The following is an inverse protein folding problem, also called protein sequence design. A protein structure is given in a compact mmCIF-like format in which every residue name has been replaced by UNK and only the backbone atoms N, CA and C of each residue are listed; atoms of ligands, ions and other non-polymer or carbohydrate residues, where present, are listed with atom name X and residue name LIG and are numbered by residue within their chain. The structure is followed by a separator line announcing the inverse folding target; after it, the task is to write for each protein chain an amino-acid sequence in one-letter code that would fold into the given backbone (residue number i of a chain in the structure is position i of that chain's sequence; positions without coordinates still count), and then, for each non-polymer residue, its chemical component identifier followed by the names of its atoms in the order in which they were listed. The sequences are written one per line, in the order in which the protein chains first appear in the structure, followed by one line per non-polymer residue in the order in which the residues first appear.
data_IF_085404610575
#
_entry.id   IF_085404610575
#
_cell.length_a   1.000
_cell.length_b   1.000
_cell.length_c   1.000
_cell.angle_alpha   90.00
_cell.angle_beta   90.00
_cell.angle_gamma   90.00
#
_symmetry.space_group_name_H-M   'P 1'
#
loop_
_entity.id
_entity.type
_entity.pdbx_description
1 polymer ?
#
# COMPACT_ATOMS: atom_id res chain seq x y z
N UNK A 1 -96.16 -12.90 3.15
CA UNK A 1 -95.60 -12.01 2.78
C UNK A 1 -94.23 -12.41 3.40
N UNK A 2 -92.97 -12.45 2.63
CA UNK A 2 -91.59 -13.46 2.61
C UNK A 2 -90.39 -12.43 3.32
N UNK A 3 -89.93 -13.31 4.45
CA UNK A 3 -88.57 -12.57 4.30
C UNK A 3 -87.73 -13.89 4.75
N UNK A 4 -86.71 -14.52 4.37
CA UNK A 4 -85.62 -14.71 3.88
C UNK A 4 -84.87 -15.08 4.50
N UNK A 5 -84.18 -16.38 4.11
CA UNK A 5 -82.67 -17.46 5.05
C UNK A 5 -81.82 -17.14 4.43
N UNK A 6 -80.93 -16.06 5.10
CA UNK A 6 -79.74 -16.05 5.09
C UNK A 6 -79.04 -17.20 5.41
N UNK A 7 -78.37 -18.21 4.31
CA UNK A 7 -76.94 -18.97 4.32
C UNK A 7 -75.77 -18.10 4.30
N UNK A 8 -75.20 -18.12 6.29
CA UNK A 8 -73.77 -17.90 6.00
C UNK A 8 -72.69 -19.37 5.50
N UNK A 9 -72.23 -19.02 4.23
CA UNK A 9 -71.01 -19.45 3.86
C UNK A 9 -69.92 -19.00 4.79
N UNK A 10 -69.80 -19.85 5.45
CA UNK A 10 -68.07 -19.95 6.11
C UNK A 10 -66.53 -19.78 5.12
N UNK A 11 -66.11 -19.54 4.79
CA UNK A 11 -64.97 -19.40 3.71
C UNK A 11 -63.67 -19.57 4.44
N UNK A 12 -63.79 -20.79 4.51
CA UNK A 12 -62.20 -20.87 5.31
C UNK A 12 -61.23 -20.41 4.19
N UNK A 13 -60.53 -19.35 4.41
CA UNK A 13 -59.19 -18.86 3.68
C UNK A 13 -58.04 -19.99 4.65
N UNK A 14 -57.76 -21.26 3.79
CA UNK A 14 -56.54 -21.61 4.06
C UNK A 14 -55.04 -21.35 3.81
N UNK A 15 -54.52 -20.39 4.56
CA UNK A 15 -53.28 -19.69 4.06
C UNK A 15 -51.82 -20.87 4.14
N UNK A 16 -51.82 -20.91 2.81
CA UNK A 16 -50.44 -22.12 2.63
C UNK A 16 -49.40 -21.16 2.97
N UNK A 17 -48.81 -21.79 4.08
CA UNK A 17 -47.99 -20.60 4.30
C UNK A 17 -46.28 -21.61 3.48
N UNK A 18 -46.31 -20.93 2.55
CA UNK A 18 -44.82 -21.57 1.82
C UNK A 18 -43.64 -20.91 3.03
N UNK A 19 -42.98 -21.98 3.42
CA UNK A 19 -41.97 -21.80 4.26
C UNK A 19 -40.99 -22.27 3.14
N UNK A 20 -40.42 -21.00 2.30
CA UNK A 20 -39.11 -21.03 1.27
C UNK A 20 -37.98 -21.44 2.78
N UNK A 21 -37.85 -22.66 1.77
CA UNK A 21 -36.33 -23.02 2.83
C UNK A 21 -35.44 -21.99 1.64
N UNK A 22 -34.96 -21.59 3.29
CA UNK A 22 -33.67 -20.30 2.92
C UNK A 22 -32.31 -21.58 2.90
N UNK A 23 -32.13 -21.79 1.94
CA UNK A 23 -30.93 -22.47 2.24
C UNK A 23 -29.72 -21.20 3.00
N UNK A 24 -29.36 -21.27 3.74
CA UNK A 24 -28.05 -20.67 4.21
C UNK A 24 -27.03 -20.40 2.60
N UNK A 25 -27.16 -19.32 1.98
CA UNK A 25 -26.10 -18.64 1.44
C UNK A 25 -24.77 -18.99 1.74
N UNK A 26 -24.49 -20.28 1.45
CA UNK A 26 -22.69 -19.99 1.73
C UNK A 26 -22.37 -19.15 1.13
N UNK A 27 -21.42 -17.99 2.01
CA UNK A 27 -20.87 -17.09 0.97
C UNK A 27 -19.84 -17.73 0.13
N UNK A 28 -19.81 -17.74 -1.05
CA UNK A 28 -18.89 -17.99 -1.64
C UNK A 28 -17.63 -17.53 -1.21
N UNK A 29 -16.85 -18.20 -1.34
CA UNK A 29 -14.48 -18.13 -0.87
C UNK A 29 -14.87 -17.47 -2.29
N UNK A 30 -14.50 -15.86 -1.84
CA UNK A 30 -13.96 -15.33 -3.20
C UNK A 30 -12.61 -15.94 -4.01
N UNK A 31 -12.78 -15.76 -5.42
CA UNK A 31 -11.47 -16.27 -6.04
C UNK A 31 -10.03 -15.28 -5.91
N UNK A 32 -9.05 -15.80 -6.12
CA UNK A 32 -8.36 -15.10 -6.12
C UNK A 32 -8.11 -13.66 -7.02
N UNK A 33 -8.57 -13.93 -7.89
CA UNK A 33 -8.67 -12.86 -8.89
C UNK A 33 -9.73 -11.79 -8.26
N UNK A 34 -11.10 -12.62 -8.02
CA UNK A 34 -11.32 -11.53 -7.23
C UNK A 34 -11.30 -10.36 -6.07
N UNK A 35 -10.10 -10.96 -5.42
CA UNK A 35 -9.40 -10.40 -3.94
C UNK A 35 -8.50 -9.47 -4.56
N UNK A 36 -7.73 -10.01 -6.04
CA UNK A 36 -6.55 -9.21 -6.52
C UNK A 36 -7.49 -7.81 -7.44
N UNK A 37 -8.59 -8.01 -7.97
CA UNK A 37 -8.98 -6.72 -8.19
C UNK A 37 -9.53 -5.90 -7.31
N UNK A 38 -10.52 -6.57 -6.10
CA UNK A 38 -10.69 -5.45 -5.06
C UNK A 38 -9.29 -4.81 -4.25
N UNK A 39 -8.41 -5.37 -4.22
CA UNK A 39 -7.14 -4.47 -3.65
C UNK A 39 -6.39 -4.22 -5.05
N UNK A 40 -6.77 -3.97 -5.97
CA UNK A 40 -6.29 -2.64 -6.88
C UNK A 40 -7.34 -1.69 -7.20
N UNK A 41 -8.46 -2.03 -6.79
CA UNK A 41 -9.67 -0.87 -6.80
C UNK A 41 -9.21 -0.23 -5.32
N UNK A 42 -8.87 -1.19 -4.40
CA UNK A 42 -8.68 -0.39 -2.72
C UNK A 42 -7.54 0.61 -3.34
N UNK A 43 -6.46 0.28 -3.83
CA UNK A 43 -4.97 1.13 -4.24
C UNK A 43 -5.29 1.98 -4.87
N UNK A 44 -6.17 2.15 -6.15
CA UNK A 44 -6.48 2.96 -6.79
C UNK A 44 -6.97 4.30 -6.12
N UNK A 45 -8.22 3.61 -5.16
CA UNK A 45 -8.73 5.09 -4.42
C UNK A 45 -7.71 5.70 -2.90
N UNK A 46 -6.95 4.48 -3.01
CA UNK A 46 -5.85 5.35 -1.71
C UNK A 46 -5.05 5.55 -2.23
N UNK A 47 -4.77 5.64 -3.33
CA UNK A 47 -3.69 7.01 -4.41
C UNK A 47 -4.92 7.95 -4.61
N UNK A 48 -5.85 8.12 -4.61
CA UNK A 48 -6.60 9.69 -4.61
C UNK A 48 -6.94 9.95 -3.69
N UNK A 49 -6.82 9.14 -2.66
CA UNK A 49 -7.04 9.76 -1.11
C UNK A 49 -5.58 10.07 -0.24
N UNK A 50 -4.95 9.54 -0.34
CA UNK A 50 -3.83 9.78 -0.20
C UNK A 50 -3.30 11.22 -0.50
N UNK A 51 -3.18 11.28 -1.97
CA UNK A 51 -2.49 11.55 -2.84
C UNK A 51 -2.57 13.80 -2.65
N UNK A 52 -3.47 13.64 -1.54
CA UNK A 52 -3.40 15.29 -1.03
C UNK A 52 -3.04 14.96 0.70
N UNK A 53 -2.72 14.25 1.06
CA UNK A 53 -2.11 14.49 2.53
C UNK A 53 -0.98 14.67 2.66
N UNK A 54 -0.53 15.11 4.21
CA UNK A 54 0.48 15.80 4.39
C UNK A 54 0.77 14.56 5.96
N UNK A 55 1.74 13.90 6.12
CA UNK A 55 2.12 12.70 7.01
C UNK A 55 3.17 13.36 7.64
N UNK A 56 3.10 13.19 9.35
CA UNK A 56 3.81 12.96 10.09
C UNK A 56 5.08 11.98 10.03
N UNK A 57 6.83 11.41 10.23
CA UNK A 57 7.14 10.19 10.10
C UNK A 57 8.19 11.22 11.46
N UNK A 58 8.66 9.97 12.10
CA UNK A 58 9.76 9.43 12.47
C UNK A 58 10.26 8.79 12.44
N UNK A 59 11.44 8.83 11.96
CA UNK A 59 12.23 7.96 11.07
C UNK A 59 13.82 7.58 11.92
N UNK A 60 13.82 6.70 12.39
CA UNK A 60 15.04 6.13 12.84
C UNK A 60 16.15 5.27 12.25
N UNK A 61 17.56 5.32 11.83
CA UNK A 61 18.51 4.82 10.96
C UNK A 61 19.64 3.97 12.03
N UNK A 62 20.25 3.22 11.65
CA UNK A 62 20.88 2.34 12.66
C UNK A 62 22.29 1.80 10.95
N UNK A 63 23.03 1.96 11.52
CA UNK A 63 24.41 1.17 10.50
C UNK A 63 25.29 1.40 11.18
N UNK A 64 25.90 -0.04 10.71
CA UNK A 64 27.08 -0.42 11.73
C UNK A 64 28.53 -0.27 11.25
N UNK A 65 29.67 -0.14 11.90
CA UNK A 65 29.41 -0.32 13.56
C UNK A 65 29.09 0.99 14.09
N UNK A 66 27.66 0.97 14.59
CA UNK A 66 27.24 1.74 15.22
C UNK A 66 26.58 3.46 15.29
N UNK A 67 26.39 3.67 13.85
CA UNK A 67 26.11 5.17 13.65
C UNK A 67 24.43 4.81 13.47
N UNK A 68 23.93 5.87 14.39
CA UNK A 68 22.22 6.28 14.52
C UNK A 68 22.22 7.30 13.96
N UNK A 69 21.31 7.70 13.66
CA UNK A 69 20.31 9.24 13.06
C UNK A 69 18.80 9.22 13.37
N UNK A 70 18.29 10.44 13.84
CA UNK A 70 16.82 10.32 13.81
C UNK A 70 16.55 11.40 12.88
N UNK A 71 15.14 11.51 12.23
CA UNK A 71 14.54 12.30 11.33
C UNK A 71 13.83 12.50 11.69
N UNK A 72 12.89 13.94 11.96
CA UNK A 72 11.38 14.27 11.94
C UNK A 72 11.46 14.92 10.37
N UNK A 73 10.21 14.41 9.42
CA UNK A 73 9.94 14.34 8.49
C UNK A 73 8.22 14.94 8.17
N UNK A 74 7.72 15.61 7.06
CA UNK A 74 6.37 15.41 6.87
C UNK A 74 6.80 14.85 5.04
N UNK A 75 5.75 13.98 4.90
CA UNK A 75 5.60 13.63 3.72
C UNK A 75 4.46 13.95 2.98
N UNK A 76 4.81 14.48 2.04
CA UNK A 76 3.80 15.11 0.71
C UNK A 76 3.57 13.65 0.07
N UNK A 77 2.25 13.07 0.00
CA UNK A 77 1.83 11.97 -1.31
C UNK A 77 1.42 12.71 -2.33
N UNK A 78 1.61 12.68 -3.95
CA UNK A 78 0.54 13.23 -4.69
C UNK A 78 1.24 12.04 -6.28
N UNK A 79 -0.29 12.59 -6.44
CA UNK A 79 0.02 12.17 -8.08
C UNK A 79 -0.43 12.79 -9.09
N UNK A 80 0.69 12.60 -9.98
CA UNK A 80 0.47 14.23 -10.94
C UNK A 80 -0.97 13.32 -12.29
N UNK A 81 -1.80 14.68 -12.75
CA UNK A 81 -2.33 14.24 -13.25
C UNK A 81 -1.96 13.50 -14.46
N UNK A 82 -3.00 12.25 -14.98
CA UNK A 82 -2.34 11.81 -15.86
C UNK A 82 -1.82 10.48 -16.22
N UNK A 83 -0.55 10.31 -14.61
CA UNK A 83 -0.02 9.83 -14.45
C UNK A 83 -0.52 8.94 -12.61
N UNK A 84 -0.15 7.49 -13.42
CA UNK A 84 -0.68 6.27 -12.14
C UNK A 84 0.21 6.15 -11.54
N UNK A 85 1.61 6.87 -11.45
CA UNK A 85 2.90 6.62 -10.14
C UNK A 85 2.09 7.50 -8.82
N UNK A 86 3.19 6.85 -7.73
CA UNK A 86 2.84 7.78 -6.54
C UNK A 86 4.45 8.52 -6.52
N UNK A 87 3.96 9.89 -6.21
CA UNK A 87 5.29 10.52 -5.66
C UNK A 87 5.26 10.67 -4.51
N UNK A 88 5.82 10.69 -3.75
CA UNK A 88 6.54 10.73 -1.93
C UNK A 88 7.34 11.38 -2.11
N UNK A 89 7.46 13.18 -1.69
CA UNK A 89 8.23 13.75 -1.49
C UNK A 89 8.57 13.46 0.00
N UNK A 90 9.89 13.53 0.54
CA UNK A 90 10.18 13.50 2.11
C UNK A 90 10.72 14.97 2.25
N UNK A 91 10.13 15.92 3.25
CA UNK A 91 10.58 17.04 3.68
C UNK A 91 11.61 16.96 4.84
N UNK A 92 12.37 16.61 5.49
CA UNK A 92 12.86 16.44 6.46
C UNK A 92 13.14 17.90 7.30
N UNK A 93 12.64 17.69 8.51
CA UNK A 93 12.15 19.17 9.15
C UNK A 93 13.63 19.24 10.37
N UNK A 94 13.75 18.09 10.88
CA UNK A 94 14.79 18.08 12.24
C UNK A 94 15.57 16.56 11.33
N UNK A 95 17.13 16.78 12.10
CA UNK A 95 18.05 15.50 12.06
C UNK A 95 18.57 15.25 13.15
N UNK A 96 18.67 14.48 14.42
CA UNK A 96 19.31 14.50 15.66
C UNK A 96 18.68 15.84 16.20
N UNK A 97 17.94 16.07 16.55
CA UNK A 97 16.89 17.17 17.10
C UNK A 97 17.40 19.06 16.94
N UNK A 98 18.09 18.84 15.87
CA UNK A 98 18.96 20.02 15.07
C UNK A 98 17.58 20.15 13.86
N UNK A 99 16.96 21.74 13.78
CA UNK A 99 16.36 22.60 12.66
C UNK A 99 17.13 22.19 11.41
N UNK A 100 16.64 21.66 9.96
CA UNK A 100 17.13 21.45 9.16
C UNK A 100 17.78 22.99 8.40
N UNK A 101 18.47 24.17 8.45
CA UNK A 101 18.71 25.43 8.50
C UNK A 101 17.94 26.25 6.88
N UNK A 102 18.43 25.02 5.85
CA UNK A 102 18.19 25.67 4.39
C UNK A 102 16.42 25.19 4.07
N UNK A 103 15.65 25.08 4.65
CA UNK A 103 14.15 24.15 4.30
C UNK A 103 13.23 24.86 3.96
N UNK A 104 13.21 26.21 4.13
CA UNK A 104 12.01 27.33 3.25
C UNK A 104 12.55 27.77 2.34
N UNK A 105 14.11 28.12 1.69
CA UNK A 105 14.53 28.00 0.92
C UNK A 105 14.28 27.25 0.05
N UNK A 106 14.64 25.92 -0.22
CA UNK A 106 14.91 24.75 -0.64
C UNK A 106 13.78 24.04 -0.97
N UNK A 107 12.14 24.40 0.17
CA UNK A 107 10.85 23.93 -0.38
C UNK A 107 10.81 25.17 -1.66
N UNK A 108 10.90 26.55 -1.55
CA UNK A 108 10.60 27.22 -2.40
C UNK A 108 11.23 26.84 -3.95
N UNK A 109 12.45 26.76 -3.51
CA UNK A 109 13.17 26.22 -5.21
C UNK A 109 12.95 24.98 -6.16
N UNK A 110 12.17 23.99 -5.19
CA UNK A 110 12.06 22.77 -5.23
C UNK A 110 10.87 22.78 -6.31
N UNK A 111 9.51 23.55 -5.33
CA UNK A 111 8.11 24.03 -5.72
C UNK A 111 8.10 25.07 -7.15
N UNK A 112 8.66 25.66 -7.33
CA UNK A 112 8.72 26.95 -8.10
C UNK A 112 8.57 26.52 -9.56
N UNK A 113 9.26 25.42 -9.79
CA UNK A 113 9.11 25.03 -11.24
C UNK A 113 7.54 24.10 -11.13
N UNK A 114 6.99 24.43 -12.12
CA UNK A 114 5.57 24.16 -13.13
C UNK A 114 4.34 23.25 -12.62
N UNK A 115 3.48 22.80 -13.05
CA UNK A 115 2.36 21.98 -12.35
C UNK A 115 2.30 20.63 -12.96
N UNK A 116 3.66 20.46 -13.67
CA UNK A 116 3.50 18.93 -14.16
C UNK A 116 4.73 18.55 -13.53
N UNK A 117 5.30 17.34 -13.08
CA UNK A 117 6.38 17.09 -12.36
C UNK A 117 7.24 16.00 -13.97
N UNK A 118 8.11 16.71 -13.99
CA UNK A 118 8.81 16.03 -14.81
C UNK A 118 9.88 14.81 -14.12
N UNK A 119 10.09 13.99 -15.15
CA UNK A 119 11.09 13.28 -14.67
C UNK A 119 12.40 13.55 -14.06
N UNK A 120 13.02 14.78 -14.51
CA UNK A 120 14.07 15.93 -13.76
C UNK A 120 13.95 16.14 -12.14
N UNK A 121 12.99 16.51 -12.16
CA UNK A 121 12.07 16.98 -11.07
C UNK A 121 12.03 16.03 -9.69
N UNK A 122 11.51 14.88 -10.57
CA UNK A 122 10.89 14.08 -9.92
C UNK A 122 12.13 13.37 -9.00
N UNK A 123 13.26 13.16 -9.79
CA UNK A 123 14.93 12.77 -9.27
C UNK A 123 15.21 13.72 -8.58
N UNK A 124 15.04 14.79 -8.46
CA UNK A 124 15.43 16.12 -7.65
C UNK A 124 14.54 15.67 -6.43
N UNK A 125 13.45 15.56 -6.04
CA UNK A 125 12.81 15.46 -5.28
C UNK A 125 13.23 14.14 -4.41
N UNK A 126 12.92 12.89 -5.11
CA UNK A 126 14.04 12.13 -4.51
C UNK A 126 15.28 11.94 -3.92
N UNK A 127 16.35 12.28 -4.87
CA UNK A 127 17.72 13.06 -3.98
C UNK A 127 17.34 13.62 -2.84
N UNK A 128 16.62 14.83 -2.73
CA UNK A 128 16.32 15.55 -1.67
C UNK A 128 15.89 14.97 -0.40
N UNK A 129 14.92 13.70 -0.50
CA UNK A 129 14.27 12.85 0.34
C UNK A 129 15.10 12.35 1.05
N UNK A 130 16.49 11.73 0.38
CA UNK A 130 17.38 10.96 0.91
C UNK A 130 18.47 11.73 1.15
N UNK A 131 18.58 12.79 1.24
CA UNK A 131 19.82 13.34 1.26
C UNK A 131 20.84 13.56 2.81
N UNK A 132 19.94 13.01 3.45
CA UNK A 132 19.69 12.32 5.32
C UNK A 132 20.06 10.91 6.07
N UNK A 133 20.03 10.34 4.01
CA UNK A 133 20.19 8.72 4.96
C UNK A 133 21.38 8.32 5.48
N UNK A 134 21.60 7.59 5.96
CA UNK A 134 22.95 7.01 6.27
C UNK A 134 23.15 5.24 5.72
N UNK A 135 24.45 5.53 5.28
CA UNK A 135 24.84 3.78 4.92
C UNK A 135 25.32 4.25 3.83
N UNK A 136 25.83 2.81 3.14
CA UNK A 136 26.41 2.69 1.85
C UNK A 136 25.27 2.44 0.37
N UNK A 137 24.30 2.05 1.01
CA UNK A 137 22.78 1.85 -0.20
C UNK A 137 22.66 3.03 0.05
N UNK A 138 22.42 3.53 -1.57
CA UNK A 138 21.63 4.99 -1.92
C UNK A 138 20.04 3.84 -1.73
N UNK A 139 19.23 4.87 -0.94
CA UNK A 139 17.57 5.00 -0.27
C UNK A 139 17.39 5.75 -0.65
N UNK A 140 16.61 6.05 -2.13
CA UNK A 140 15.61 7.19 -2.51
C UNK A 140 14.20 6.67 -3.23
N UNK A 141 13.89 5.70 -3.21
CA UNK A 141 12.40 4.75 -3.33
C UNK A 141 11.86 4.22 -2.15
N UNK A 142 12.48 4.47 -0.49
CA UNK A 142 11.81 3.86 0.73
C UNK A 142 10.88 4.86 1.73
N UNK A 143 9.81 4.23 0.74
CA UNK A 143 8.62 4.87 0.87
C UNK A 143 7.43 3.97 1.60
N UNK A 144 7.04 4.57 2.34
CA UNK A 144 5.74 3.13 3.08
C UNK A 144 4.64 2.90 2.13
N UNK A 145 4.15 3.24 0.95
CA UNK A 145 3.29 3.10 -0.31
C UNK A 145 4.03 2.41 -1.45
N UNK A 146 5.32 2.49 -1.16
CA UNK A 146 6.22 2.02 -2.58
C UNK A 146 5.78 0.47 -2.88
N UNK A 147 5.54 -0.92 -1.74
CA UNK A 147 4.98 -2.11 -2.03
C UNK A 147 3.24 -2.06 -2.87
N UNK A 148 2.70 -0.97 -2.17
CA UNK A 148 0.88 -1.10 -2.59
C UNK A 148 0.77 -0.57 -4.45
N UNK A 149 2.67 0.00 -4.79
CA UNK A 149 2.19 0.19 -6.08
C UNK A 149 2.36 -1.26 -7.11
N UNK A 150 2.59 -2.50 -6.69
CA UNK A 150 2.71 -3.72 -7.23
C UNK A 150 1.06 -4.08 -7.24
N UNK A 151 0.25 -3.72 -6.86
CA UNK A 151 -1.26 -4.16 -6.73
C UNK A 151 -1.95 -3.40 -7.76
N UNK A 152 -1.35 -2.24 -8.52
CA UNK A 152 -2.22 -1.45 -9.50
C UNK A 152 -2.38 -3.09 -10.67
N UNK A 153 -3.52 -2.30 -11.47
CA UNK A 153 -3.75 -3.15 -12.48
C UNK A 153 -2.46 -3.02 -13.80
N UNK A 154 -1.49 -2.01 -13.52
CA UNK A 154 -0.74 -2.11 -14.41
C UNK A 154 0.79 -2.92 -14.12
N UNK A 155 0.88 -2.94 -12.76
CA UNK A 155 1.84 -3.76 -12.57
C UNK A 155 1.57 -5.36 -12.10
N UNK A 156 0.44 -5.65 -11.81
CA UNK A 156 -0.22 -7.07 -11.49
C UNK A 156 0.22 -7.76 -12.63
N UNK A 157 0.42 -7.08 -13.87
CA UNK A 157 0.79 -8.14 -15.41
C UNK A 157 1.72 -8.75 -15.18
N UNK A 158 3.01 -8.14 -14.25
CA UNK A 158 4.25 -8.44 -14.55
C UNK A 158 4.56 -9.43 -12.73
N UNK A 159 3.40 -10.19 -12.63
CA UNK A 159 3.92 -10.73 -11.11
C UNK A 159 3.04 -11.66 -11.08
N UNK A 160 3.78 -12.96 -10.62
CA UNK A 160 3.30 -13.88 -10.42
C UNK A 160 2.78 -13.89 -8.65
N UNK A 161 1.70 -14.21 -9.04
CA UNK A 161 0.88 -13.90 -7.71
C UNK A 161 0.04 -15.30 -7.11
N UNK A 162 0.25 -15.96 -6.16
CA UNK A 162 -0.49 -16.69 -5.35
C UNK A 162 -0.86 -16.83 -4.00
N UNK A 163 -1.88 -17.02 -4.05
CA UNK A 163 -2.60 -17.20 -2.53
C UNK A 163 -1.42 -18.58 -1.63
N UNK A 164 -1.05 -17.89 -0.49
CA UNK A 164 -0.34 -19.31 0.43
C UNK A 164 -1.29 -19.67 1.55
N UNK A 165 -1.76 -18.78 2.05
CA UNK A 165 -1.98 -19.15 3.21
C UNK A 165 -3.44 -18.14 3.55
N UNK A 166 -4.31 -18.42 4.95
CA UNK A 166 -4.94 -17.54 5.50
C UNK A 166 -4.70 -17.15 7.29
N UNK A 167 -4.83 -15.55 7.21
CA UNK A 167 -3.65 -15.22 8.45
C UNK A 167 -4.83 -14.76 9.20
N UNK A 168 -4.97 -14.20 10.49
CA UNK A 168 -5.28 -13.25 11.74
C UNK A 168 -4.44 -12.37 11.62
N UNK A 169 -4.27 -11.04 10.63
CA UNK A 169 -3.62 -9.87 11.63
C UNK A 169 -4.69 -9.02 12.34
N UNK A 170 -4.77 -9.18 13.45
CA UNK A 170 -5.17 -8.87 14.64
C UNK A 170 -6.71 -9.36 14.51
N UNK A 171 -7.80 -8.93 14.63
CA UNK A 171 -8.79 -9.18 14.85
C UNK A 171 -9.23 -9.74 12.87
N UNK A 172 -8.62 -9.10 12.11
CA UNK A 172 -9.03 -9.41 10.77
C UNK A 172 -8.45 -10.09 9.92
N UNK A 173 -9.43 -11.02 9.39
CA UNK A 173 -8.98 -11.98 8.35
C UNK A 173 -7.97 -11.98 7.36
N UNK A 174 -7.22 -12.32 6.85
CA UNK A 174 -6.08 -11.94 5.60
C UNK A 174 -6.11 -12.81 4.23
N UNK A 175 -6.07 -12.91 3.37
CA UNK A 175 -5.06 -13.69 2.82
C UNK A 175 -3.94 -13.31 2.67
N UNK A 176 -3.29 -14.08 2.51
CA UNK A 176 -1.46 -14.15 2.60
C UNK A 176 -1.01 -14.37 1.17
N UNK A 177 -1.09 -13.55 0.35
CA UNK A 177 -0.35 -13.54 -1.16
C UNK A 177 0.90 -13.09 -1.63
N UNK A 178 1.38 -13.93 -1.87
CA UNK A 178 2.80 -14.45 -2.41
C UNK A 178 3.24 -13.81 -3.53
N UNK A 179 3.58 -12.73 -3.75
CA UNK A 179 4.70 -12.08 -5.60
C UNK A 179 5.49 -12.54 -5.41
N UNK A 180 6.09 -12.64 -6.96
CA UNK A 180 7.33 -12.83 -7.61
C UNK A 180 7.01 -11.85 -8.67
N UNK A 181 8.18 -10.31 -8.51
CA UNK A 181 8.53 -9.62 -9.90
C UNK A 181 8.83 -10.86 -11.14
N UNK A 182 8.43 -11.02 -12.23
CA UNK A 182 9.19 -11.52 -13.33
C UNK A 182 9.44 -10.99 -14.60
N UNK A 183 9.04 -9.94 -14.39
CA UNK A 183 8.85 -8.97 -15.88
C UNK A 183 9.52 -7.08 -15.32
N UNK A 184 10.20 -6.57 -16.62
CA UNK A 184 10.40 -5.30 -16.50
C UNK A 184 9.70 -4.13 -16.90
N UNK A 185 9.48 -2.63 -16.61
CA UNK A 185 10.50 -2.45 -15.63
C UNK A 185 10.36 -2.95 -13.87
N UNK A 186 11.69 -3.32 -13.22
CA UNK A 186 11.44 -3.39 -12.06
C UNK A 186 11.25 -1.88 -11.26
N UNK A 187 10.58 -2.18 -10.22
CA UNK A 187 10.22 -0.96 -8.91
C UNK A 187 11.59 -0.41 -8.49
N UNK A 188 12.68 -1.29 -8.41
CA UNK A 188 14.06 -0.91 -8.05
C UNK A 188 15.17 -0.98 -9.51
N UNK A 189 15.98 -0.34 -8.89
CA UNK A 189 17.34 -0.83 -10.10
C UNK A 189 18.46 -0.44 -9.60
N UNK A 190 19.65 -1.19 -9.92
CA UNK A 190 20.97 -1.28 -8.86
C UNK A 190 21.49 0.41 -9.75
N UNK A 191 22.78 0.54 -9.20
CA UNK A 191 23.77 1.41 -9.62
C UNK A 191 23.81 1.78 -11.67
N UNK A 192 24.00 0.77 -12.11
CA UNK A 192 23.75 0.08 -13.27
C UNK A 192 22.93 0.24 -13.80
N UNK A 193 22.09 0.71 -13.41
CA UNK A 193 20.19 0.34 -13.91
C UNK A 193 19.49 -0.97 -14.48
N UNK A 194 20.37 -2.19 -13.64
CA UNK A 194 19.69 -2.98 -13.75
C UNK A 194 18.87 -3.50 -13.38
N UNK A 195 17.56 -3.65 -13.62
CA UNK A 195 16.47 -4.23 -12.87
C UNK A 195 16.67 -5.18 -11.88
N UNK A 196 16.32 -4.55 -10.76
CA UNK A 196 16.30 -5.65 -9.71
C UNK A 196 15.21 -6.24 -9.42
N UNK A 197 14.42 -7.05 -9.41
CA UNK A 197 13.28 -7.95 -9.59
C UNK A 197 13.10 -8.13 -7.98
N UNK A 198 11.68 -7.53 -7.71
CA UNK A 198 11.34 -8.47 -5.87
C UNK A 198 10.14 -9.25 -6.16
N UNK A 199 10.26 -9.67 -4.42
CA UNK A 199 9.21 -10.44 -4.32
C UNK A 199 8.87 -10.21 -2.75
N UNK A 200 7.74 -10.97 -2.06
CA UNK A 200 7.05 -10.80 -1.08
C UNK A 200 5.95 -11.22 -0.97
N UNK A 201 5.08 -10.49 -0.01
CA UNK A 201 4.00 -11.15 0.40
C UNK A 201 3.02 -9.74 0.78
N UNK A 202 1.85 -10.14 0.17
CA UNK A 202 0.65 -8.86 0.46
C UNK A 202 -0.25 -9.70 1.58
N UNK A 203 -0.82 -8.73 2.77
CA UNK A 203 -1.81 -9.51 3.76
C UNK A 203 -2.99 -8.61 3.59
N UNK A 204 -4.16 -9.61 2.51
CA UNK A 204 -4.89 -8.48 1.88
C UNK A 204 -6.42 -9.54 2.47
N UNK A 205 -7.34 -8.58 3.54
CA UNK A 205 -8.76 -8.57 3.77
C UNK A 205 -9.89 -9.00 2.57
N UNK A 206 -9.92 -10.24 2.17
CA UNK A 206 -10.45 -10.44 0.84
C UNK A 206 -11.99 -10.05 0.65
N UNK A 207 -12.58 -9.54 1.51
CA UNK A 207 -13.83 -8.62 1.58
C UNK A 207 -13.55 -7.26 1.39
N UNK A 208 -12.92 -7.41 0.89
CA UNK A 208 -12.75 -5.55 0.57
C UNK A 208 -11.59 -5.25 0.21
N UNK A 209 -10.88 -6.05 -0.35
CA UNK A 209 -8.95 -5.86 -0.96
C UNK A 209 -8.38 -4.81 0.25
N UNK A 210 -8.87 -4.22 0.93
CA UNK A 210 -7.73 -3.83 2.35
C UNK A 210 -6.45 -4.57 2.11
N UNK A 211 -5.35 -3.26 2.04
CA UNK A 211 -3.73 -4.05 2.48
C UNK A 211 -3.69 -3.82 3.65
N UNK A 212 -3.59 -4.33 4.51
CA UNK A 212 -3.52 -4.73 5.99
C UNK A 212 -1.62 -4.49 6.43
N UNK A 213 -0.75 -5.40 5.44
CA UNK A 213 0.63 -5.45 5.40
C UNK A 213 1.15 -6.09 3.95
N UNK A 214 2.10 -5.32 4.02
CA UNK A 214 3.26 -5.58 2.76
C UNK A 214 4.55 -5.76 3.37
N UNK A 215 5.08 -7.35 2.84
CA UNK A 215 6.75 -7.58 3.02
C UNK A 215 7.16 -7.31 1.28
N UNK A 216 7.93 -6.47 1.52
CA UNK A 216 9.13 -6.66 -0.19
C UNK A 216 10.28 -7.07 0.16
N UNK A 217 11.02 -7.84 -0.34
CA UNK A 217 12.18 -8.18 -0.47
C UNK A 217 12.93 -8.01 -1.99
N UNK A 218 14.23 -7.88 -1.86
CA UNK A 218 15.27 -7.77 -3.23
C UNK A 218 16.24 -8.28 -3.14
N UNK A 219 16.55 -9.20 -3.45
CA UNK A 219 18.43 -10.34 -3.54
C UNK A 219 19.14 -10.30 -4.54
N UNK A 220 20.11 -9.78 -4.45
CA UNK A 220 21.04 -9.95 -5.60
C UNK A 220 22.39 -10.96 -5.21
N UNK A 221 21.88 -11.76 -5.49
CA UNK A 221 23.22 -13.02 -5.34
C UNK A 221 24.64 -12.68 -5.65
N UNK A 222 24.91 -11.72 -6.80
CA UNK A 222 26.12 -11.63 -7.39
C UNK A 222 26.87 -10.48 -6.53
N UNK A 223 26.04 -9.85 -5.83
CA UNK A 223 27.13 -9.22 -5.03
C UNK A 223 26.45 -9.30 -3.28
N UNK A 224 25.76 -10.12 -2.88
CA UNK A 224 25.12 -10.20 -1.95
C UNK A 224 24.55 -9.01 -1.46
N UNK A 225 23.09 -8.80 -1.99
CA UNK A 225 22.51 -7.62 -1.59
C UNK A 225 21.11 -8.27 -1.34
N UNK A 226 21.15 -7.95 0.08
CA UNK A 226 19.46 -8.40 0.48
C UNK A 226 18.89 -6.56 0.91
N UNK A 227 17.67 -6.49 0.67
CA UNK A 227 16.86 -5.37 0.90
C UNK A 227 15.45 -5.95 1.53
N UNK A 228 15.17 -5.60 2.24
CA UNK A 228 13.72 -5.71 2.70
C UNK A 228 13.00 -4.86 3.40
N UNK A 229 12.03 -4.60 3.09
CA UNK A 229 10.58 -3.61 3.46
C UNK A 229 9.37 -3.89 4.21
N UNK A 230 8.86 -3.74 5.31
CA UNK A 230 7.70 -4.58 6.12
C UNK A 230 7.08 -3.12 6.64
N UNK A 231 6.04 -3.31 5.92
CA UNK A 231 4.99 -1.89 6.31
C UNK A 231 3.51 -2.52 6.61
N UNK A 232 3.02 -1.66 8.21
CA UNK A 232 1.79 -2.24 8.29
C UNK A 232 0.95 -0.82 8.06
N UNK A 233 -0.15 -1.25 8.01
CA UNK A 233 -1.58 -0.21 7.76
C UNK A 233 -2.62 -0.28 8.87
N UNK A 234 -3.07 0.83 9.60
CA UNK A 234 -3.80 0.99 10.58
C UNK A 234 -4.41 2.04 10.19
N UNK A 235 -6.04 1.29 10.59
CA UNK A 235 -7.44 2.45 10.66
C UNK A 235 -6.92 4.06 11.18
N UNK A 236 -7.26 4.81 10.49
CA UNK A 236 -7.36 6.30 10.70
C UNK A 236 -8.80 6.48 10.40
N UNK A 237 -9.21 7.20 11.83
CA UNK A 237 -10.46 7.68 11.79
C UNK A 237 -10.93 8.87 10.90
N UNK A 238 -10.17 9.93 11.36
CA UNK A 238 -10.15 10.88 10.73
C UNK A 238 -10.61 11.00 8.90
N UNK A 239 -9.31 10.13 8.74
CA UNK A 239 -9.41 9.94 6.77
C UNK A 239 -10.35 8.54 6.62
N UNK A 240 -10.82 7.84 7.23
CA UNK A 240 -11.64 6.53 7.16
C UNK A 240 -10.89 5.24 6.63
N UNK A 241 -10.00 5.47 6.48
CA UNK A 241 -9.04 4.44 5.70
C UNK A 241 -8.07 4.14 6.23
N UNK A 242 -7.20 2.83 5.62
CA UNK A 242 -5.86 1.95 6.18
C UNK A 242 -4.62 3.32 6.03
N UNK A 243 -3.77 3.80 6.58
CA UNK A 243 -2.47 4.78 6.29
C UNK A 243 -1.40 3.93 7.21
N UNK A 244 -0.14 4.22 6.56
CA UNK A 244 1.09 3.69 6.91
C UNK A 244 1.19 4.14 8.39
N UNK A 245 1.33 2.78 9.03
CA UNK A 245 1.64 3.20 10.75
C UNK A 245 3.09 3.06 10.78
N UNK A 246 3.72 1.79 10.56
CA UNK A 246 5.18 1.82 10.30
C UNK A 246 5.72 1.10 9.37
N UNK A 247 6.77 1.57 9.36
CA UNK A 247 7.87 1.33 8.60
C UNK A 247 8.97 1.00 8.63
N UNK A 248 9.36 -0.69 8.36
CA UNK A 248 10.38 -1.28 9.05
C UNK A 248 11.48 -1.55 7.57
N UNK A 249 13.02 -1.56 7.86
CA UNK A 249 13.65 -1.96 6.42
C UNK A 249 14.81 -2.28 7.02
N UNK A 250 15.55 -3.02 6.13
CA UNK A 250 16.89 -3.59 6.64
C UNK A 250 18.00 -3.88 4.86
N UNK A 251 18.84 -3.24 4.82
CA UNK A 251 19.54 -3.31 4.17
C UNK A 251 21.34 -4.39 4.58
N UNK A 252 21.42 -4.57 3.07
CA UNK A 252 22.48 -5.79 3.65
C UNK A 252 23.58 -6.08 2.63
N UNK A 253 24.81 -6.35 2.31
CA UNK A 253 25.64 -6.67 1.42
C UNK A 253 27.06 -7.44 2.13
N UNK A 254 26.73 -8.79 1.78
CA UNK A 254 27.87 -9.68 2.35
C UNK A 254 28.92 -9.75 0.85
N UNK A 255 29.76 -9.31 1.16
CA UNK A 255 31.14 -9.35 0.11
C UNK A 255 31.29 -10.97 0.76
N UNK A 256 31.27 -11.25 -0.65
CA UNK A 256 31.88 -12.59 -0.85
C UNK A 256 33.54 -12.52 -0.92
#
# INVERSE_FOLDING_TARGET
MPVSFARLVVLALTLLAVLADREPVRAQTPSLETVLARAADYVSIYQQDLGNIIADEEYTQAVDPGRTRRMYSELLVFSPPDDERWLVFRDVIEVDGKPVEDREQRLADLFQETPDVPAALELKLRTESARFNIGFIRRDLNVPTMALQLLTNRERSRLVLEKTQEELLGDLKTWVIAFQAVDSPALIQDAQKQDLLSHGVFWIEPATGRVLQTDFLVEDDAIGLTIEMRVRYQHNDSMGMLVPATMTEHYSVDVK
#
